data_IF_374440285994
#
_entry.id   IF_374440285994
#
_cell.length_a   1.000
_cell.length_b   1.000
_cell.length_c   1.000
_cell.angle_alpha   90.00
_cell.angle_beta   90.00
_cell.angle_gamma   90.00
#
_symmetry.space_group_name_H-M   'P 1'
#
loop_
_entity.id
_entity.type
_entity.pdbx_description
1 polymer ?
#
# COMPACT_ATOMS: atom_id res chain seq x y z
N UNK A 1 -87.22 23.18 45.67
CA UNK A 1 -86.69 22.74 44.03
C UNK A 1 -85.17 22.68 43.98
N UNK A 2 -84.47 21.73 44.71
CA UNK A 2 -83.04 21.93 44.68
C UNK A 2 -82.09 20.74 43.72
N UNK A 3 -81.75 21.05 42.47
CA UNK A 3 -81.49 20.27 42.04
C UNK A 3 -79.21 19.82 42.11
N UNK A 4 -79.35 18.70 42.19
CA UNK A 4 -78.03 18.54 42.92
C UNK A 4 -77.40 17.91 41.69
N UNK A 5 -76.46 18.17 41.64
CA UNK A 5 -75.51 18.31 40.20
C UNK A 5 -74.19 17.02 41.13
N UNK A 6 -74.21 15.92 40.30
CA UNK A 6 -72.94 15.33 40.63
C UNK A 6 -71.76 15.49 39.77
N UNK A 7 -70.83 15.87 40.03
CA UNK A 7 -69.46 15.94 39.79
C UNK A 7 -69.19 14.64 39.36
N UNK A 8 -68.76 13.91 38.20
CA UNK A 8 -68.15 12.71 37.85
C UNK A 8 -66.41 13.36 37.60
N UNK A 9 -65.77 12.13 38.37
CA UNK A 9 -64.33 12.81 38.09
C UNK A 9 -63.90 11.38 37.07
N UNK A 10 -63.52 11.86 36.27
CA UNK A 10 -62.83 11.28 35.37
C UNK A 10 -61.12 11.27 35.09
N UNK A 11 -60.78 9.67 36.06
CA UNK A 11 -59.55 9.67 36.32
C UNK A 11 -58.74 8.94 34.97
N UNK A 12 -57.46 9.80 34.23
CA UNK A 12 -57.30 9.73 32.91
C UNK A 12 -55.75 9.26 33.41
N UNK A 13 -55.57 7.73 33.28
CA UNK A 13 -54.69 6.70 33.63
C UNK A 13 -53.71 7.41 32.13
N UNK A 14 -52.56 7.85 32.53
CA UNK A 14 -51.07 8.15 31.67
C UNK A 14 -50.12 6.73 31.67
N UNK A 15 -50.40 6.36 30.65
CA UNK A 15 -49.50 5.26 30.43
C UNK A 15 -47.97 5.76 29.91
N UNK A 16 -47.13 5.71 30.40
CA UNK A 16 -45.91 6.70 29.63
C UNK A 16 -45.18 5.23 28.86
N UNK A 17 -45.05 4.81 27.96
CA UNK A 17 -44.08 4.18 26.90
C UNK A 17 -43.04 4.67 27.16
N UNK A 18 -41.97 4.37 28.23
CA UNK A 18 -40.65 4.69 27.96
C UNK A 18 -40.06 3.73 26.42
N UNK A 19 -40.05 4.51 25.60
CA UNK A 19 -39.27 4.10 24.22
C UNK A 19 -37.77 3.79 24.61
N UNK A 20 -37.30 2.89 24.95
CA UNK A 20 -35.79 2.63 25.51
C UNK A 20 -35.44 2.49 23.67
N UNK A 21 -34.49 3.06 23.37
CA UNK A 21 -33.38 3.67 22.22
C UNK A 21 -32.35 2.90 22.83
N UNK A 22 -32.28 1.67 22.51
CA UNK A 22 -30.82 0.69 22.46
C UNK A 22 -30.05 1.45 21.52
N UNK A 23 -29.40 1.94 22.29
CA UNK A 23 -28.41 2.98 21.87
C UNK A 23 -26.92 1.60 21.51
N UNK A 24 -26.93 1.69 20.33
CA UNK A 24 -26.12 0.36 20.14
C UNK A 24 -24.25 0.69 20.13
N UNK A 25 -23.98 -0.20 21.09
CA UNK A 25 -22.41 0.56 21.42
C UNK A 25 -21.92 0.29 20.27
N UNK A 26 -21.13 1.30 19.51
CA UNK A 26 -20.19 1.02 18.30
C UNK A 26 -18.84 0.34 19.01
N UNK A 27 -18.84 -0.64 19.90
CA UNK A 27 -17.47 -1.69 20.27
C UNK A 27 -18.24 -2.86 20.00
N UNK A 28 -18.45 -3.17 18.67
CA UNK A 28 -18.35 -4.67 18.10
C UNK A 28 -16.74 -5.14 18.08
N UNK A 29 -16.49 -5.35 18.72
CA UNK A 29 -15.04 -6.30 18.65
C UNK A 29 -15.00 -6.86 17.65
N UNK A 30 -13.89 -7.14 16.61
CA UNK A 30 -13.71 -8.24 15.75
C UNK A 30 -14.46 -9.18 16.13
N UNK A 31 -15.10 -10.11 15.31
CA UNK A 31 -16.17 -11.02 15.92
C UNK A 31 -14.88 -12.21 15.69
N UNK A 32 -14.27 -12.33 16.94
CA UNK A 32 -13.58 -13.97 17.35
C UNK A 32 -12.61 -14.89 16.53
N UNK A 33 -12.46 -14.15 15.13
CA UNK A 33 -11.72 -14.79 14.10
C UNK A 33 -9.78 -13.89 14.39
N UNK A 34 -9.23 -14.59 13.40
CA UNK A 34 -7.76 -14.16 13.17
C UNK A 34 -8.04 -12.47 12.08
N UNK A 35 -7.88 -11.52 12.08
CA UNK A 35 -7.42 -10.44 11.48
C UNK A 35 -6.25 -10.68 10.49
N UNK A 36 -6.09 -10.53 9.07
CA UNK A 36 -5.25 -10.85 8.42
C UNK A 36 -4.65 -9.63 7.92
N UNK A 37 -3.21 -9.77 7.80
CA UNK A 37 -2.79 -8.34 6.97
C UNK A 37 -1.91 -8.64 5.87
N UNK A 38 -1.96 -8.35 4.54
CA UNK A 38 -1.56 -8.79 3.26
C UNK A 38 -0.18 -7.80 3.34
N UNK A 39 1.39 -7.70 3.35
CA UNK A 39 2.19 -6.80 2.91
C UNK A 39 2.76 -7.41 1.57
N UNK A 40 2.65 -6.60 0.51
CA UNK A 40 3.09 -6.70 -0.67
C UNK A 40 3.79 -5.50 -1.41
N UNK A 41 5.53 -6.21 -0.97
CA UNK A 41 6.30 -4.94 -2.04
C UNK A 41 7.17 -5.95 -2.72
N UNK A 42 6.90 -5.60 -4.01
CA UNK A 42 7.50 -6.14 -5.10
C UNK A 42 9.14 -5.32 -5.16
N UNK A 43 10.22 -5.55 -5.64
CA UNK A 43 11.17 -5.07 -6.25
C UNK A 43 12.06 -4.81 -4.75
N UNK A 44 11.34 -5.08 -3.55
CA UNK A 44 12.05 -4.52 -2.65
C UNK A 44 13.46 -5.27 -2.03
N UNK A 45 14.49 -4.70 -0.92
CA UNK A 45 15.59 -5.38 -0.99
C UNK A 45 15.16 -5.87 0.61
N UNK A 46 16.08 -7.52 0.63
CA UNK A 46 15.82 -8.36 1.42
C UNK A 46 14.64 -9.68 1.09
N UNK A 47 14.72 -10.19 2.25
CA UNK A 47 13.73 -11.22 1.84
C UNK A 47 12.31 -11.65 3.18
N UNK A 48 11.43 -11.95 2.37
CA UNK A 48 10.13 -12.27 3.11
C UNK A 48 10.82 -13.05 4.64
N UNK A 49 11.15 -14.20 5.04
CA UNK A 49 11.48 -14.57 6.33
C UNK A 49 12.02 -13.72 6.84
N UNK A 50 13.28 -13.21 6.54
CA UNK A 50 13.81 -12.18 7.20
C UNK A 50 13.32 -11.01 7.76
N UNK A 51 12.20 -10.03 7.29
CA UNK A 51 10.98 -9.54 7.84
C UNK A 51 10.25 -9.86 8.17
N UNK A 52 9.26 -10.96 8.15
CA UNK A 52 8.31 -11.48 8.99
C UNK A 52 8.53 -10.91 10.84
N UNK A 53 9.91 -11.39 11.51
CA UNK A 53 9.79 -11.03 12.82
C UNK A 53 9.83 -9.85 13.27
N UNK A 54 9.94 -9.02 12.20
CA UNK A 54 9.61 -7.34 12.78
C UNK A 54 8.23 -7.00 12.00
N UNK A 55 7.59 -7.84 11.19
CA UNK A 55 5.95 -7.32 10.68
C UNK A 55 5.31 -7.93 11.79
N UNK A 56 5.85 -9.26 12.34
CA UNK A 56 4.96 -9.51 13.61
C UNK A 56 4.88 -8.90 14.98
N UNK A 57 5.80 -7.62 15.13
CA UNK A 57 5.93 -6.92 16.12
C UNK A 57 5.14 -5.61 16.04
N UNK A 58 5.26 -5.45 14.41
CA UNK A 58 4.45 -4.48 13.90
C UNK A 58 2.91 -4.50 13.97
N UNK A 59 2.43 -5.76 13.53
CA UNK A 59 1.10 -5.99 13.62
C UNK A 59 0.68 -6.14 14.62
N UNK A 60 1.17 -6.94 15.75
CA UNK A 60 0.66 -7.47 17.56
C UNK A 60 0.69 -5.61 17.83
N UNK A 61 1.75 -4.44 18.12
CA UNK A 61 1.53 -3.14 18.05
C UNK A 61 -0.59 -2.66 17.26
N UNK A 62 -0.01 -2.69 15.83
CA UNK A 62 -1.27 -2.29 15.42
C UNK A 62 -2.56 -3.16 16.22
N UNK A 63 -2.74 -4.46 16.49
CA UNK A 63 -3.81 -5.34 17.04
C UNK A 63 -3.69 -4.58 18.35
N UNK A 64 -2.99 -4.61 19.09
CA UNK A 64 -2.92 -3.54 20.75
C UNK A 64 -4.13 -2.19 20.42
N UNK A 65 -3.82 -1.33 19.63
CA UNK A 65 -4.19 -0.04 19.46
C UNK A 65 -5.42 -0.12 19.10
N UNK A 66 -6.06 -1.15 18.12
CA UNK A 66 -7.03 -1.64 17.54
C UNK A 66 -7.83 -1.92 17.96
N UNK A 67 -7.69 -2.51 19.61
CA UNK A 67 -8.41 -3.69 20.09
C UNK A 67 -9.00 -4.88 18.94
N UNK A 68 -7.99 -5.00 18.08
CA UNK A 68 -8.03 -6.10 17.43
C UNK A 68 -8.01 -7.44 18.98
N UNK A 69 -8.55 -8.73 18.43
CA UNK A 69 -8.07 -10.03 19.34
C UNK A 69 -6.97 -10.45 18.73
N UNK A 70 -6.95 -11.05 17.93
CA UNK A 70 -5.55 -12.21 17.25
C UNK A 70 -5.57 -11.46 15.68
N UNK A 71 -4.50 -10.98 15.29
CA UNK A 71 -3.97 -10.43 14.03
C UNK A 71 -2.32 -11.27 13.53
N UNK A 72 -2.36 -11.89 12.46
CA UNK A 72 -1.31 -11.97 11.96
C UNK A 72 -0.88 -11.22 10.48
N UNK A 73 -0.01 -10.44 10.02
CA UNK A 73 0.69 -10.11 8.99
C UNK A 73 1.96 -11.14 7.91
N UNK A 74 1.46 -11.00 6.63
CA UNK A 74 2.05 -12.07 5.81
C UNK A 74 3.01 -11.13 4.87
N UNK A 75 4.39 -10.82 4.83
CA UNK A 75 4.79 -10.20 3.49
C UNK A 75 5.31 -11.33 2.62
N UNK A 76 4.82 -10.59 1.60
CA UNK A 76 5.25 -11.24 -0.10
C UNK A 76 5.48 -10.09 -1.04
N UNK A 77 7.02 -10.90 -1.37
CA UNK A 77 7.60 -10.37 -2.69
C UNK A 77 7.03 -10.17 -4.10
N UNK A 78 6.24 -11.15 -4.65
CA UNK A 78 5.43 -11.30 -5.36
C UNK A 78 3.89 -11.38 -5.99
N UNK A 79 3.19 -11.12 -6.57
CA UNK A 79 1.71 -11.24 -6.70
C UNK A 79 1.37 -12.28 -6.90
N UNK A 80 1.74 -13.49 -7.03
CA UNK A 80 1.62 -14.85 -7.40
C UNK A 80 1.08 -15.26 -5.87
N UNK A 81 2.15 -15.01 -4.96
CA UNK A 81 1.94 -15.72 -3.67
C UNK A 81 0.95 -15.16 -2.76
N UNK A 82 1.01 -13.72 -2.91
CA UNK A 82 -0.07 -12.58 -2.67
C UNK A 82 -1.50 -13.08 -2.97
N UNK A 83 -1.43 -13.28 -4.35
CA UNK A 83 -2.93 -13.88 -4.67
C UNK A 83 -3.23 -15.66 -4.04
N UNK A 84 -2.34 -16.21 -4.01
CA UNK A 84 -2.82 -17.52 -3.26
C UNK A 84 -3.13 -17.24 -1.63
N UNK A 85 -2.20 -16.40 -1.04
CA UNK A 85 -2.47 -15.78 0.43
C UNK A 85 -4.25 -14.95 0.53
N UNK A 86 -4.33 -14.19 -0.43
CA UNK A 86 -5.49 -13.73 -0.35
C UNK A 86 -7.14 -14.35 -0.53
N UNK A 87 -6.75 -15.67 -1.99
CA UNK A 87 -8.03 -16.63 -2.03
C UNK A 87 -7.63 -17.81 -0.31
N UNK A 88 -6.60 -18.00 0.35
CA UNK A 88 -7.26 -18.90 1.13
C UNK A 88 -7.24 -18.24 2.85
N UNK A 89 -6.69 -16.97 2.71
CA UNK A 89 -6.66 -16.22 4.23
C UNK A 89 -7.77 -14.88 4.06
N UNK A 90 -8.09 -14.63 3.11
CA UNK A 90 -9.39 -13.26 2.48
C UNK A 90 -8.69 -12.39 3.69
N UNK A 91 -7.62 -11.84 3.45
CA UNK A 91 -6.87 -10.76 4.46
C UNK A 91 -8.02 -9.72 4.65
N UNK A 92 -7.64 -8.94 5.66
CA UNK A 92 -8.77 -8.17 6.01
C UNK A 92 -7.81 -6.40 5.32
N UNK A 93 -6.95 -6.37 5.66
CA UNK A 93 -6.17 -5.48 5.29
C UNK A 93 -4.76 -5.84 4.16
N UNK A 94 -4.69 -4.86 3.52
CA UNK A 94 -3.24 -4.56 2.73
C UNK A 94 -2.86 -3.67 2.50
N UNK A 95 -0.98 -3.48 2.94
CA UNK A 95 0.24 -3.08 2.62
C UNK A 95 0.44 -2.77 1.20
N UNK A 96 -0.06 -2.28 0.72
CA UNK A 96 0.60 -2.79 -1.20
C UNK A 96 1.26 -1.66 -1.57
N UNK A 97 2.54 -2.04 -2.47
CA UNK A 97 3.25 -1.31 -3.47
C UNK A 97 1.92 -0.52 -4.71
N UNK A 98 2.40 0.53 -4.87
CA UNK A 98 1.53 1.11 -5.76
C UNK A 98 0.95 0.45 -7.21
N UNK A 99 1.83 -0.84 -7.51
CA UNK A 99 2.03 -1.26 -8.89
C UNK A 99 0.91 -2.23 -8.43
N UNK A 100 1.32 -3.06 -7.25
CA UNK A 100 0.19 -4.06 -6.77
C UNK A 100 -1.15 -3.86 -6.51
N UNK A 101 -1.28 -2.67 -5.75
CA UNK A 101 -2.73 -1.93 -5.57
C UNK A 101 -3.15 -1.81 -6.92
N UNK A 102 -2.85 -1.17 -7.51
CA UNK A 102 -3.39 -0.82 -9.18
C UNK A 102 -4.08 -2.52 -10.05
N UNK A 103 -3.51 -3.18 -9.54
CA UNK A 103 -3.24 -4.43 -10.53
C UNK A 103 -4.88 -5.05 -9.47
N UNK A 104 -4.44 -5.00 -8.39
CA UNK A 104 -5.30 -5.37 -7.39
C UNK A 104 -6.97 -5.19 -7.24
N UNK A 105 -6.94 -3.77 -7.37
CA UNK A 105 -7.58 -3.11 -7.08
C UNK A 105 -9.07 -3.21 -7.56
N UNK A 106 -9.76 -3.61 -8.62
CA UNK A 106 -10.80 -3.97 -9.30
C UNK A 106 -11.09 -5.62 -9.08
N UNK A 107 -10.08 -6.41 -9.14
CA UNK A 107 -9.57 -7.80 -9.30
C UNK A 107 -10.66 -7.95 -7.55
N UNK A 108 -10.24 -7.25 -6.28
CA UNK A 108 -10.38 -7.94 -4.81
C UNK A 108 -11.35 -6.87 -4.42
N UNK A 109 -11.67 -5.60 -5.16
CA UNK A 109 -12.83 -4.81 -4.69
C UNK A 109 -12.11 -3.73 -3.63
N UNK A 110 -10.99 -3.34 -3.54
CA UNK A 110 -9.90 -3.30 -2.85
C UNK A 110 -10.39 -1.47 -2.38
N UNK A 111 -10.45 -1.08 -0.75
CA UNK A 111 -10.51 0.68 -0.51
C UNK A 111 -9.41 1.37 -0.40
N UNK A 112 -8.96 2.00 -0.60
CA UNK A 112 -7.82 2.84 -0.41
C UNK A 112 -8.63 3.12 1.13
N UNK A 113 -7.86 2.91 2.53
CA UNK A 113 -8.17 3.44 3.91
C UNK A 113 -6.71 4.63 4.57
N UNK A 114 -5.50 4.29 3.48
CA UNK A 114 -4.45 5.06 4.14
C UNK A 114 -3.38 5.17 2.82
N UNK A 115 -2.12 5.45 3.42
CA UNK A 115 -0.93 5.44 2.94
C UNK A 115 0.37 5.36 3.69
N UNK A 116 0.87 4.74 3.42
CA UNK A 116 2.43 4.58 3.88
C UNK A 116 3.76 5.00 3.36
N UNK A 117 4.12 5.48 4.43
CA UNK A 117 5.69 6.48 4.15
C UNK A 117 6.95 5.51 4.69
N UNK A 118 7.84 4.95 3.75
CA UNK A 118 8.70 4.38 4.54
C UNK A 118 10.48 4.80 4.19
N UNK A 119 11.20 4.43 5.01
CA UNK A 119 12.55 4.98 5.12
C UNK A 119 13.55 4.86 3.82
N UNK A 120 12.74 3.19 3.07
CA UNK A 120 13.44 3.35 1.86
C UNK A 120 12.56 3.06 1.38
N UNK A 121 12.45 4.51 -0.06
CA UNK A 121 11.64 4.76 -0.66
C UNK A 121 12.24 4.18 -2.26
N UNK A 122 10.98 3.44 -2.19
CA UNK A 122 11.17 2.46 -3.50
C UNK A 122 9.84 2.63 -4.57
N UNK A 123 9.84 2.84 -5.25
CA UNK A 123 8.57 2.89 -6.65
C UNK A 123 7.98 4.29 -6.81
N UNK A 124 8.06 5.37 -6.09
CA UNK A 124 7.79 6.58 -6.51
C UNK A 124 8.33 7.24 -7.54
N UNK A 125 9.64 6.94 -7.54
CA UNK A 125 10.12 7.77 -8.58
C UNK A 125 11.06 6.73 -9.75
N UNK A 126 10.80 6.90 -11.47
CA UNK A 126 11.51 6.09 -12.10
C UNK A 126 12.75 6.46 -12.58
N UNK A 127 13.51 5.70 -13.02
CA UNK A 127 14.94 6.65 -13.95
C UNK A 127 15.23 5.57 -14.51
N UNK A 128 15.36 6.55 -16.10
CA UNK A 128 16.40 5.78 -17.10
C UNK A 128 17.73 6.14 -17.15
N UNK A 129 19.16 5.13 -16.54
CA UNK A 129 20.00 5.75 -16.35
C UNK A 129 21.09 4.92 -17.66
N UNK A 130 22.18 5.97 -17.89
CA UNK A 130 22.88 5.38 -18.69
C UNK A 130 24.46 5.90 -18.19
N UNK A 131 25.28 5.08 -18.75
CA UNK A 131 27.27 5.79 -18.67
C UNK A 131 27.18 6.18 -20.05
N UNK A 132 26.56 6.39 -21.46
CA UNK A 132 27.22 6.95 -22.10
C UNK A 132 26.14 8.02 -22.59
N UNK A 133 24.69 7.43 -22.80
CA UNK A 133 23.38 8.41 -23.51
C UNK A 133 23.52 9.63 -22.69
N UNK A 134 22.83 10.44 -23.31
CA UNK A 134 23.33 12.19 -23.01
C UNK A 134 21.63 11.87 -22.42
N UNK A 135 20.34 11.17 -23.32
CA UNK A 135 19.15 11.88 -23.03
C UNK A 135 18.13 10.56 -23.20
N UNK A 136 17.01 10.59 -23.44
CA UNK A 136 16.21 8.99 -23.23
C UNK A 136 16.04 8.49 -24.84
N UNK A 137 16.64 9.61 -25.80
CA UNK A 137 16.65 9.29 -27.41
C UNK A 137 17.52 8.32 -27.58
N UNK A 138 19.04 8.54 -26.81
CA UNK A 138 19.87 7.76 -27.03
C UNK A 138 19.78 6.28 -26.26
N UNK A 139 19.06 5.86 -25.58
CA UNK A 139 18.99 4.75 -24.77
C UNK A 139 17.50 3.94 -26.37
N UNK A 140 16.90 4.79 -26.89
CA UNK A 140 15.91 3.95 -27.39
C UNK A 140 16.70 3.35 -28.59
N UNK A 141 15.79 1.95 -28.91
CA UNK A 141 16.80 0.83 -29.56
C UNK A 141 17.76 0.15 -29.06
N UNK A 142 18.66 0.86 -28.10
CA UNK A 142 19.71 -0.19 -27.43
C UNK A 142 19.18 -0.93 -26.29
N UNK A 143 20.05 -2.01 -25.65
CA UNK A 143 20.12 -2.80 -24.95
C UNK A 143 19.71 -2.04 -23.19
N UNK A 144 18.35 -2.04 -22.97
CA UNK A 144 17.54 -1.88 -21.57
C UNK A 144 17.37 -2.93 -20.26
N UNK A 145 18.39 -2.84 -19.18
CA UNK A 145 18.11 -3.75 -17.90
C UNK A 145 17.29 -3.30 -17.12
N UNK A 146 16.03 -4.19 -16.55
CA UNK A 146 15.38 -3.71 -15.73
C UNK A 146 14.59 -4.84 -14.83
N UNK A 147 14.41 -4.91 -13.43
CA UNK A 147 13.58 -5.79 -12.77
C UNK A 147 11.90 -5.46 -13.01
N UNK A 148 11.79 -4.27 -13.25
CA UNK A 148 10.37 -3.60 -13.36
C UNK A 148 9.68 -4.19 -14.46
N UNK A 149 10.83 -4.58 -15.59
CA UNK A 149 10.01 -4.77 -17.26
C UNK A 149 8.75 -5.54 -17.42
N UNK A 150 8.91 -6.72 -16.60
CA UNK A 150 7.49 -7.47 -16.63
C UNK A 150 6.26 -6.98 -16.34
N UNK A 151 6.14 -5.85 -15.39
CA UNK A 151 5.37 -5.20 -15.24
C UNK A 151 5.07 -4.23 -16.69
N UNK A 152 4.18 -4.51 -17.83
CA UNK A 152 4.37 -3.64 -18.67
C UNK A 152 3.63 -2.78 -18.70
N UNK A 153 2.25 -2.90 -18.64
CA UNK A 153 0.96 -2.22 -17.74
C UNK A 153 1.51 -0.67 -17.13
N UNK A 154 2.25 -0.91 -16.07
CA UNK A 154 2.36 0.02 -14.74
C UNK A 154 3.42 0.74 -15.30
N UNK A 155 4.43 0.49 -15.94
CA UNK A 155 5.76 1.18 -16.64
C UNK A 155 5.10 1.89 -17.58
N UNK A 156 4.10 1.42 -18.39
CA UNK A 156 4.00 2.29 -19.88
C UNK A 156 2.76 3.27 -19.32
N UNK A 157 1.70 2.89 -18.84
CA UNK A 157 1.31 3.90 -18.41
C UNK A 157 1.29 4.39 -17.52
N UNK A 158 1.59 4.46 -16.30
CA UNK A 158 1.80 5.04 -15.22
C UNK A 158 3.16 5.66 -14.78
N UNK A 159 4.46 4.96 -15.28
CA UNK A 159 5.87 5.17 -14.82
C UNK A 159 6.01 6.36 -16.44
N UNK A 160 6.01 5.89 -17.84
CA UNK A 160 6.56 6.52 -18.93
C UNK A 160 5.37 7.41 -19.17
N UNK A 161 4.36 7.48 -19.15
CA UNK A 161 3.34 8.20 -19.06
C UNK A 161 3.15 8.82 -21.02
N UNK A 162 3.70 8.15 -21.98
CA UNK A 162 3.69 8.73 -23.66
C UNK A 162 5.41 8.76 -23.55
N UNK A 163 6.27 8.80 -22.62
CA UNK A 163 7.56 9.45 -22.80
C UNK A 163 8.26 8.07 -23.72
N UNK A 164 7.94 6.68 -23.07
CA UNK A 164 8.83 5.66 -23.74
C UNK A 164 7.25 4.33 -23.87
N UNK A 165 7.65 3.64 -24.90
CA UNK A 165 7.13 2.02 -24.50
C UNK A 165 8.16 0.97 -24.18
N UNK A 166 8.22 -0.02 -23.58
CA UNK A 166 9.30 -0.65 -23.24
C UNK A 166 9.88 -1.78 -24.55
N UNK A 167 8.53 -1.52 -25.50
CA UNK A 167 9.28 -1.88 -27.22
C UNK A 167 10.13 -1.24 -27.82
N UNK A 168 10.14 -0.01 -27.17
CA UNK A 168 11.37 0.79 -27.64
C UNK A 168 12.60 0.36 -27.66
N UNK A 169 13.10 -0.44 -27.14
CA UNK A 169 13.85 -0.84 -26.43
C UNK A 169 14.39 -2.50 -26.02
N UNK A 170 16.05 -3.15 -26.77
CA UNK A 170 15.87 -4.24 -26.53
C UNK A 170 16.51 -4.56 -24.83
N UNK A 171 14.90 -5.25 -24.20
CA UNK A 171 14.89 -5.93 -22.55
C UNK A 171 15.88 -7.03 -22.68
N UNK A 172 16.28 -6.44 -21.37
CA UNK A 172 17.09 -7.54 -21.00
C UNK A 172 16.43 -7.59 -19.67
N UNK A 173 15.52 -8.35 -19.11
CA UNK A 173 14.95 -8.49 -17.68
C UNK A 173 16.16 -9.17 -17.04
N UNK A 174 15.79 -8.73 -15.44
CA UNK A 174 16.53 -8.59 -14.60
C UNK A 174 15.55 -9.34 -13.37
N UNK A 175 16.50 -9.87 -12.21
CA UNK A 175 15.63 -10.45 -11.30
C UNK A 175 15.64 -9.71 -9.73
N UNK A 176 16.45 -8.71 -9.68
CA UNK A 176 17.13 -8.31 -8.75
C UNK A 176 17.70 -6.78 -8.75
N UNK A 177 17.14 -6.08 -8.04
CA UNK A 177 17.22 -4.72 -8.12
C UNK A 177 19.20 -4.30 -8.26
N UNK A 178 19.65 -4.61 -7.43
CA UNK A 178 21.71 -4.34 -7.58
C UNK A 178 21.97 -4.92 -8.57
N UNK A 179 21.26 -6.40 -9.41
CA UNK A 179 21.70 -6.77 -10.50
C UNK A 179 21.53 -5.74 -11.69
N UNK A 180 20.58 -4.97 -12.04
CA UNK A 180 19.76 -4.40 -13.28
C UNK A 180 21.14 -3.44 -13.26
N UNK A 181 21.52 -2.49 -11.95
CA UNK A 181 22.81 -1.55 -12.04
C UNK A 181 23.93 -2.10 -12.77
N UNK A 182 24.20 -3.33 -12.04
CA UNK A 182 25.37 -4.14 -12.30
C UNK A 182 25.75 -4.34 -13.97
N UNK A 183 24.46 -4.56 -14.15
CA UNK A 183 24.79 -4.89 -16.00
C UNK A 183 24.94 -3.50 -16.64
N UNK A 184 24.86 -2.60 -16.55
CA UNK A 184 25.23 -1.27 -16.72
C UNK A 184 26.48 -0.69 -16.74
N UNK A 185 26.82 -1.28 -15.14
CA UNK A 185 28.16 -0.64 -14.92
C UNK A 185 29.15 -1.88 -15.51
N UNK A 186 28.74 -2.59 -15.87
CA UNK A 186 29.46 -3.80 -16.45
C UNK A 186 30.38 -3.93 -18.10
N UNK A 187 28.70 -2.80 -18.73
CA UNK A 187 28.44 -2.28 -20.25
C UNK A 187 27.83 -3.74 -20.93
N UNK A 188 27.91 -4.40 -20.26
CA UNK A 188 26.79 -5.47 -20.30
C UNK A 188 24.92 -4.58 -21.48
N UNK A 189 24.68 -4.04 -20.84
CA UNK A 189 23.55 -3.22 -21.50
C UNK A 189 24.16 -1.59 -21.18
N UNK A 190 22.95 -1.03 -22.41
CA UNK A 190 23.50 0.50 -22.46
C UNK A 190 22.43 1.33 -21.47
N UNK A 191 21.54 0.60 -21.41
CA UNK A 191 20.79 1.96 -19.91
C UNK A 191 20.22 0.85 -19.68
N UNK A 192 19.37 1.52 -18.39
CA UNK A 192 18.53 0.46 -17.10
C UNK A 192 17.59 1.33 -16.66
N UNK A 193 15.96 0.96 -16.44
CA UNK A 193 15.28 1.32 -16.19
C UNK A 193 15.26 0.77 -14.33
N UNK A 194 15.98 1.98 -13.49
CA UNK A 194 15.05 1.83 -12.16
C UNK A 194 14.52 2.98 -11.31
N UNK A 195 14.47 2.20 -10.04
CA UNK A 195 13.76 2.96 -8.85
C UNK A 195 13.98 4.02 -8.35
N UNK A 196 13.95 4.69 -7.54
CA UNK A 196 14.09 5.62 -6.24
C UNK A 196 15.16 5.08 -5.46
N UNK A 197 14.62 3.85 -5.05
CA UNK A 197 14.91 2.50 -3.91
C UNK A 197 16.90 2.60 -4.51
N UNK A 198 16.77 2.06 -5.46
CA UNK A 198 17.75 1.63 -6.46
C UNK A 198 19.17 2.97 -6.62
N UNK A 199 18.60 3.65 -7.24
CA UNK A 199 19.03 4.77 -7.40
C UNK A 199 19.44 5.72 -6.36
N UNK A 200 19.70 5.57 -4.90
CA UNK A 200 19.60 5.86 -3.71
C UNK A 200 20.75 4.85 -3.23
N UNK A 201 21.30 4.20 -3.91
CA UNK A 201 22.19 2.68 -3.32
C UNK A 201 23.51 3.35 -5.00
N UNK A 202 23.24 3.92 -5.83
CA UNK A 202 24.39 4.12 -6.93
C UNK A 202 25.89 4.92 -6.26
N UNK A 203 25.63 5.85 -5.13
CA UNK A 203 26.73 6.67 -4.84
C UNK A 203 27.38 5.45 -3.75
N UNK A 204 27.31 4.51 -3.77
CA UNK A 204 27.63 3.18 -2.67
C UNK A 204 28.38 1.99 -3.58
N UNK A 205 27.47 1.98 -5.07
CA UNK A 205 28.34 0.94 -5.77
C UNK A 205 29.99 1.64 -6.75
N UNK A 206 31.05 0.96 -6.46
CA UNK A 206 31.92 1.38 -7.85
C UNK A 206 31.60 1.52 -8.94
N UNK A 207 31.85 2.57 -9.22
CA UNK A 207 31.42 2.73 -11.25
C UNK A 207 29.83 3.98 -10.54
N UNK A 208 29.37 3.63 -9.58
CA UNK A 208 28.00 4.43 -9.46
C UNK A 208 27.86 5.82 -9.92
N UNK A 209 28.88 6.29 -9.49
CA UNK A 209 29.00 7.97 -10.38
C UNK A 209 29.21 8.57 -11.37
N UNK A 210 29.46 7.35 -12.40
CA UNK A 210 29.22 7.34 -13.89
C UNK A 210 27.85 7.21 -14.24
N UNK A 211 27.05 6.80 -13.56
CA UNK A 211 25.77 6.28 -14.23
C UNK A 211 24.77 8.05 -13.61
N UNK A 212 24.10 7.86 -14.98
CA UNK A 212 23.51 9.33 -14.70
C UNK A 212 21.89 9.52 -15.44
N UNK A 213 21.32 10.27 -14.90
CA UNK A 213 19.67 10.07 -15.55
C UNK A 213 19.52 10.57 -16.42
N UNK A 214 19.11 9.89 -17.17
CA UNK A 214 19.05 10.58 -19.07
C UNK A 214 16.97 10.27 -19.32
N UNK A 215 16.65 10.10 -18.11
CA UNK A 215 14.94 10.62 -18.11
C UNK A 215 14.58 10.16 -16.95
N UNK A 216 13.70 11.30 -15.92
CA UNK A 216 13.04 10.93 -14.99
C UNK A 216 11.34 10.99 -14.70
N UNK A 217 10.63 9.78 -14.21
CA UNK A 217 9.40 10.19 -13.89
C UNK A 217 8.48 11.00 -12.99
N UNK A 218 7.39 11.16 -13.46
CA UNK A 218 6.91 12.29 -12.26
C UNK A 218 7.05 11.55 -11.35
N UNK A 219 7.21 11.78 -9.91
CA UNK A 219 6.58 11.21 -8.61
C UNK A 219 5.18 10.24 -8.65
N UNK A 220 5.60 9.25 -8.33
CA UNK A 220 4.09 8.62 -7.66
C UNK A 220 3.65 8.50 -6.44
N UNK A 221 2.27 8.17 -6.43
CA UNK A 221 1.84 8.48 -4.79
C UNK A 221 2.82 7.27 -4.19
N UNK A 222 2.54 7.37 -2.88
CA UNK A 222 3.35 6.25 -1.72
C UNK A 222 2.61 4.91 -1.65
N UNK A 223 3.19 4.12 -1.00
CA UNK A 223 2.15 2.66 -1.05
C UNK A 223 0.80 2.97 -0.47
N UNK A 224 -0.16 1.93 -0.60
CA UNK A 224 -1.51 1.86 -0.15
C UNK A 224 -1.49 1.19 0.79
N UNK A 225 -2.55 1.41 1.79
CA UNK A 225 -3.62 0.68 2.79
C UNK A 225 -4.73 0.88 2.74
N UNK A 226 -4.71 -0.45 2.20
CA UNK A 226 -6.17 -1.14 1.21
C UNK A 226 -7.22 -1.57 2.76
N UNK A 227 -8.25 -1.73 2.38
CA UNK A 227 -9.45 -2.60 2.71
C UNK A 227 -9.84 -3.48 1.71
N UNK A 228 -9.89 -4.95 2.28
CA UNK A 228 -10.34 -5.78 1.42
C UNK A 228 -11.92 -5.46 2.00
N UNK A 229 -13.14 -6.31 1.13
CA UNK A 229 -14.27 -6.75 1.69
C UNK A 229 -14.38 -7.71 3.29
N UNK A 230 -13.62 -8.37 3.51
CA UNK A 230 -13.88 -9.10 4.96
C UNK A 230 -13.28 -7.79 6.12
N UNK A 231 -12.57 -6.59 5.87
CA UNK A 231 -12.66 -5.76 6.76
C UNK A 231 -14.37 -4.98 7.39
N UNK A 232 -14.35 -4.89 8.38
CA UNK A 232 -15.93 -4.57 8.47
C UNK A 232 -16.08 -2.99 8.33
N UNK A 233 -16.66 -2.03 7.55
CA UNK A 233 -17.20 -0.74 8.14
C UNK A 233 -16.44 -0.36 9.45
N UNK A 234 -17.02 -0.46 10.83
CA UNK A 234 -16.64 -0.29 12.29
C UNK A 234 -15.10 -0.58 12.17
N UNK A 235 -14.57 -1.47 12.07
CA UNK A 235 -12.88 -2.07 12.41
C UNK A 235 -12.42 -1.43 10.88
N UNK A 236 -13.14 -0.73 10.33
CA UNK A 236 -12.19 0.52 9.12
C UNK A 236 -12.04 1.70 9.21
N UNK A 237 -12.93 2.33 10.27
CA UNK A 237 -13.14 3.77 10.84
C UNK A 237 -12.35 3.46 11.88
N UNK A 238 -12.50 2.83 13.11
CA UNK A 238 -11.20 2.24 14.00
C UNK A 238 -9.77 2.44 13.18
N UNK A 239 -9.58 1.68 12.75
CA UNK A 239 -8.27 1.56 11.84
C UNK A 239 -7.62 2.96 11.69
N UNK A 240 -8.60 3.37 10.47
CA UNK A 240 -8.20 5.16 10.22
C UNK A 240 -8.20 5.97 11.29
N UNK A 241 -9.07 5.93 11.90
CA UNK A 241 -8.69 6.69 13.50
C UNK A 241 -7.60 6.75 13.93
N UNK A 242 -6.92 5.26 14.24
CA UNK A 242 -5.67 4.86 14.90
C UNK A 242 -4.16 5.22 14.18
N UNK A 243 -4.55 5.60 13.08
CA UNK A 243 -2.90 5.37 11.90
C UNK A 243 -2.34 6.23 12.24
N UNK A 244 -2.19 7.54 12.69
CA UNK A 244 -1.54 8.16 13.63
C UNK A 244 -0.50 7.61 14.84
N UNK A 245 -1.11 6.75 15.52
CA UNK A 245 -0.87 6.40 16.31
C UNK A 245 -0.28 4.95 16.59
N UNK A 246 -0.13 4.38 15.43
CA UNK A 246 0.21 3.23 15.10
C UNK A 246 1.71 3.51 14.98
N UNK A 247 2.57 4.39 14.99
CA UNK A 247 3.53 4.72 14.66
C UNK A 247 4.39 6.16 15.66
N UNK A 248 3.47 6.05 16.60
CA UNK A 248 4.05 7.32 17.49
C UNK A 248 4.87 6.66 18.56
N UNK A 249 5.48 7.31 19.50
CA UNK A 249 6.48 7.41 20.71
C UNK A 249 6.76 6.05 20.95
N UNK A 250 5.90 4.97 21.74
CA UNK A 250 6.30 3.66 21.92
C UNK A 250 6.48 2.53 20.99
N UNK A 251 5.55 3.15 19.91
CA UNK A 251 5.50 2.05 18.87
C UNK A 251 6.67 1.99 17.24
N UNK A 252 6.75 3.17 17.45
CA UNK A 252 8.13 3.85 16.80
C UNK A 252 9.56 2.67 16.42
N UNK A 253 9.46 1.89 17.40
CA UNK A 253 10.81 1.59 16.85
C UNK A 253 10.38 0.29 16.13
N UNK A 254 9.31 -0.56 16.59
CA UNK A 254 8.83 -1.41 15.71
C UNK A 254 8.08 -1.23 14.25
N UNK A 255 7.79 -0.10 13.94
CA UNK A 255 7.28 0.66 12.76
C UNK A 255 8.92 1.20 11.77
N UNK A 256 10.05 1.63 12.28
CA UNK A 256 11.51 1.23 12.07
C UNK A 256 11.93 0.45 11.78
N UNK A 257 11.82 -1.18 12.37
CA UNK A 257 12.20 -2.04 11.96
C UNK A 257 11.51 -2.21 10.84
N UNK A 258 10.27 -2.60 10.14
CA UNK A 258 9.64 -2.67 9.11
C UNK A 258 10.18 -1.82 8.14
N UNK A 259 10.54 -0.52 8.64
CA UNK A 259 11.16 0.28 7.40
C UNK A 259 9.83 1.22 7.50
N UNK A 260 8.88 1.76 8.04
CA UNK A 260 7.73 1.99 8.17
C UNK A 260 8.26 3.15 8.73
N UNK A 261 7.98 4.97 8.31
CA UNK A 261 8.45 6.30 9.56
C UNK A 261 6.57 6.72 9.40
N UNK A 262 5.68 6.42 8.47
CA UNK A 262 4.00 7.06 9.18
C UNK A 262 3.41 6.41 8.40
N UNK A 263 2.45 5.83 8.98
CA UNK A 263 0.53 5.54 8.54
C UNK A 263 -0.05 6.60 8.50
N UNK A 264 -0.54 7.18 7.05
CA UNK A 264 -1.51 8.69 6.87
C UNK A 264 -2.66 8.31 6.61
N UNK A 265 -3.77 9.03 7.02
CA UNK A 265 -4.79 9.01 6.17
C UNK A 265 -4.87 9.08 4.54
N UNK A 266 -5.58 8.10 3.60
CA UNK A 266 -5.44 8.60 2.14
C UNK A 266 -7.00 8.16 1.39
N UNK A 267 -7.27 8.77 1.07
CA UNK A 267 -8.55 8.21 -0.33
C UNK A 267 -8.35 7.63 -1.21
N UNK A 268 -9.56 7.40 -2.02
CA UNK A 268 -9.48 6.77 -3.37
C UNK A 268 -9.09 8.37 -4.62
N UNK A 269 -9.05 9.93 -4.17
CA UNK A 269 -8.59 10.89 -4.64
C UNK A 269 -7.11 11.05 -4.67
N UNK A 270 -6.38 11.15 -2.83
CA UNK A 270 -5.12 10.98 -3.55
C UNK A 270 -4.11 9.85 -4.39
N UNK A 271 -5.10 8.97 -5.55
CA UNK A 271 -4.58 7.57 -6.36
C UNK A 271 -5.10 7.86 -7.18
N UNK A 272 -6.08 9.31 -7.68
CA UNK A 272 -7.33 9.06 -8.88
C UNK A 272 -7.00 9.30 -10.24
N UNK A 273 -5.19 10.18 -10.35
CA UNK A 273 -4.52 10.63 -11.22
C UNK A 273 -3.97 9.20 -11.72
N UNK A 274 -3.07 8.70 -10.84
CA UNK A 274 -2.35 7.17 -11.32
C UNK A 274 -3.37 5.85 -11.45
N UNK A 275 -4.56 5.65 -11.25
CA UNK A 275 -5.77 4.91 -11.58
C UNK A 275 -6.49 4.84 -12.57
N UNK A 276 -6.53 6.58 -13.28
CA UNK A 276 -6.66 6.96 -14.42
C UNK A 276 -5.99 6.63 -15.45
N UNK A 277 -4.61 6.41 -15.51
CA UNK A 277 -3.75 6.49 -15.84
C UNK A 277 -3.35 4.96 -16.16
N UNK A 278 -3.61 4.17 -15.35
CA UNK A 278 -3.59 2.77 -15.64
C UNK A 278 -4.67 2.31 -15.97
N UNK A 279 -5.87 2.35 -16.14
CA UNK A 279 -7.06 2.21 -16.76
C UNK A 279 -8.00 1.18 -15.92
N UNK A 280 -8.92 0.43 -16.70
CA UNK A 280 -9.84 -0.98 -16.23
C UNK A 280 -9.22 -1.82 -16.60
#
# INVERSE_FOLDING_TARGET
>A
MTISLRLSTLLVLFVSVALGIAVADPSAAHDGGVLHILVLKEHGVGSPTLAQPYLDRFVANAAKQNEWGEAKGQYYATRAAAEEFIATQKPHYGILSLAAFLDFRMKYNLEVIGKVTVSLIGGQQYFLISKTATDLAGCKGSRLASDHATDVRFIEKVVARGAFVLGDFQLVPTQRPLQTIKEVLAGNVDCALIDDAQSGELPRLPGGAELRPVWTSEKLPPMVVAAFPSASTPERLRFQKNFNTVCDADTKPACAEVGITSLDLASAADYASVVAAYGN
#
